data_IF_287114821475
#
_entry.id   IF_287114821475
#
_cell.length_a   1.000
_cell.length_b   1.000
_cell.length_c   1.000
_cell.angle_alpha   90.00
_cell.angle_beta   90.00
_cell.angle_gamma   90.00
#
_symmetry.space_group_name_H-M   'P 1'
#
loop_
_entity.id
_entity.type
_entity.pdbx_description
1 polymer ?
#
# COMPACT_ATOMS: atom_id res chain seq x y z
N UNK A 1 -6.04 -3.25 18.32
CA UNK A 1 -4.62 -2.26 17.74
C UNK A 1 -4.30 -2.07 17.24
N UNK A 2 -3.68 -2.89 16.05
CA UNK A 2 -3.21 -2.49 14.43
C UNK A 2 -4.27 -1.79 13.92
N UNK A 3 -5.76 -2.35 13.65
CA UNK A 3 -6.84 -1.61 12.64
C UNK A 3 -6.89 -0.13 13.36
N UNK A 4 -6.97 0.15 14.56
CA UNK A 4 -7.25 1.33 15.73
C UNK A 4 -5.87 2.35 15.33
N UNK A 5 -4.13 1.60 14.88
CA UNK A 5 -3.36 2.67 14.76
C UNK A 5 -3.70 2.62 12.89
N UNK A 6 -3.79 2.15 12.04
CA UNK A 6 -3.86 2.60 11.16
C UNK A 6 -5.17 3.31 10.48
N UNK A 7 -6.35 3.61 11.51
CA UNK A 7 -7.42 4.19 11.26
C UNK A 7 -6.79 5.62 11.38
N UNK A 8 -5.49 6.05 12.34
CA UNK A 8 -5.01 7.65 12.43
C UNK A 8 -4.09 8.23 11.38
N UNK A 9 -4.25 7.31 10.28
CA UNK A 9 -2.77 7.65 9.55
C UNK A 9 -4.03 8.29 8.13
N UNK A 10 -3.58 9.59 7.70
CA UNK A 10 -4.47 10.39 6.61
C UNK A 10 -3.66 10.84 5.62
N UNK A 11 -2.10 10.15 5.65
CA UNK A 11 -1.24 10.45 4.26
C UNK A 11 -0.23 10.25 5.00
N UNK A 12 1.32 10.49 3.95
CA UNK A 12 2.44 10.54 4.90
C UNK A 12 2.74 11.88 5.55
N UNK A 13 3.52 11.12 6.48
CA UNK A 13 4.02 12.05 7.86
C UNK A 13 4.27 13.45 7.28
N UNK A 14 3.97 14.16 8.18
CA UNK A 14 5.00 15.84 8.00
C UNK A 14 4.58 16.16 6.24
N UNK A 15 3.95 15.63 5.88
CA UNK A 15 3.13 16.39 3.98
C UNK A 15 2.39 17.56 4.47
N UNK A 16 3.06 18.74 3.24
CA UNK A 16 3.06 20.37 3.65
C UNK A 16 3.59 20.73 4.18
N UNK A 17 5.10 20.11 4.79
CA UNK A 17 5.86 21.29 5.13
C UNK A 17 7.19 21.09 4.42
N UNK A 18 8.02 22.20 3.84
CA UNK A 18 9.21 21.93 3.47
C UNK A 18 10.19 21.04 4.00
N UNK A 19 10.64 20.68 2.95
CA UNK A 19 11.87 19.38 3.66
C UNK A 19 12.67 19.92 4.28
N UNK A 20 13.66 21.13 4.36
CA UNK A 20 14.81 21.70 4.51
C UNK A 20 14.34 22.15 5.99
N UNK A 21 12.96 22.83 6.31
CA UNK A 21 12.96 23.27 7.40
C UNK A 21 13.13 22.29 8.62
N UNK A 22 12.99 21.18 8.57
CA UNK A 22 12.95 20.31 9.56
C UNK A 22 13.51 19.12 9.56
N UNK A 23 15.29 19.33 8.78
CA UNK A 23 15.85 18.17 8.91
C UNK A 23 16.07 17.00 9.82
N UNK A 24 15.92 17.19 10.85
CA UNK A 24 15.71 16.80 12.13
C UNK A 24 14.66 15.63 12.16
N UNK A 25 13.43 15.63 11.33
CA UNK A 25 12.04 15.01 11.61
C UNK A 25 11.87 14.21 10.48
N UNK A 26 13.10 14.37 9.65
CA UNK A 26 13.12 13.44 8.48
C UNK A 26 13.96 12.03 8.91
N UNK A 27 14.62 11.39 9.79
CA UNK A 27 14.26 10.12 10.26
C UNK A 27 12.84 9.90 10.69
N UNK A 28 12.30 10.46 12.18
CA UNK A 28 11.59 10.35 12.08
C UNK A 28 9.89 9.90 11.27
N UNK A 29 9.78 10.51 10.26
CA UNK A 29 9.15 10.57 9.47
C UNK A 29 9.36 9.13 8.40
N UNK A 30 10.76 8.77 8.04
CA UNK A 30 10.92 7.41 7.82
C UNK A 30 10.40 6.29 8.40
N UNK A 31 11.21 6.61 10.20
CA UNK A 31 10.20 5.59 11.05
C UNK A 31 8.60 5.41 10.95
N UNK A 32 8.24 6.55 11.54
CA UNK A 32 6.67 6.44 10.71
C UNK A 32 6.06 5.63 9.58
N UNK A 33 6.86 6.27 8.71
CA UNK A 33 6.57 5.20 7.20
C UNK A 33 6.56 4.00 7.24
N UNK A 34 8.11 3.21 8.17
CA UNK A 34 7.88 1.77 8.05
C UNK A 34 7.04 0.93 8.90
N UNK A 35 6.86 1.77 9.76
CA UNK A 35 5.72 1.24 11.14
C UNK A 35 4.45 1.44 10.22
N UNK A 36 3.77 1.83 9.62
CA UNK A 36 2.75 2.28 8.95
C UNK A 36 2.68 0.95 8.13
N UNK A 37 3.69 0.70 7.21
CA UNK A 37 3.60 0.10 5.98
C UNK A 37 3.34 -1.51 6.34
N UNK A 38 4.63 -1.65 7.34
CA UNK A 38 4.52 -3.15 8.25
C UNK A 38 3.05 -3.14 8.74
N UNK A 39 2.55 -2.34 9.44
CA UNK A 39 1.55 -2.76 9.63
C UNK A 39 0.35 -2.85 9.21
N UNK A 40 -0.01 -1.93 7.82
CA UNK A 40 -0.76 -2.22 7.00
C UNK A 40 -0.74 -3.64 6.12
N UNK A 41 0.68 -4.33 5.99
CA UNK A 41 1.09 -5.58 5.37
C UNK A 41 0.31 -6.63 6.02
N UNK A 42 1.03 -6.30 7.22
CA UNK A 42 0.03 -7.94 8.37
C UNK A 42 -0.66 -7.83 8.59
N UNK A 43 -1.83 -6.82 8.18
CA UNK A 43 -2.91 -6.66 8.77
C UNK A 43 -4.02 -6.83 7.52
N UNK A 44 -3.36 -6.55 6.38
CA UNK A 44 -4.01 -6.80 4.90
C UNK A 44 -3.68 -8.49 4.72
N UNK A 45 -2.61 -8.97 4.85
CA UNK A 45 -1.99 -10.49 5.29
C UNK A 45 -3.26 -10.95 5.93
N UNK A 46 -3.49 -10.86 6.99
CA UNK A 46 -4.28 -11.78 8.49
C UNK A 46 -5.67 -11.50 7.55
N UNK A 47 -6.10 -10.30 7.50
CA UNK A 47 -7.40 -10.51 6.53
C UNK A 47 -7.80 -11.18 5.44
N UNK A 48 -6.76 -11.21 4.16
CA UNK A 48 -7.01 -12.02 2.99
C UNK A 48 -6.83 -13.60 3.60
N UNK A 49 -6.00 -13.99 4.68
CA UNK A 49 -5.77 -15.59 5.12
C UNK A 49 -7.61 -16.01 5.77
N UNK A 50 -8.06 -15.01 6.22
CA UNK A 50 -9.76 -14.96 7.01
C UNK A 50 -10.69 -14.95 5.79
N UNK A 51 -10.48 -14.62 4.35
CA UNK A 51 -11.67 -14.27 3.44
C UNK A 51 -11.80 -12.94 3.58
N UNK A 52 -11.34 -11.68 4.55
CA UNK A 52 -12.00 -10.56 4.56
C UNK A 52 -11.26 -9.75 3.57
N UNK A 53 -11.94 -9.97 2.31
CA UNK A 53 -10.96 -9.38 1.16
C UNK A 53 -11.47 -7.97 1.17
N UNK A 54 -12.57 -7.08 2.07
CA UNK A 54 -13.18 -5.57 2.38
C UNK A 54 -12.06 -5.01 2.90
N UNK A 55 -11.77 -5.64 4.07
CA UNK A 55 -10.79 -4.99 5.25
C UNK A 55 -9.66 -5.43 5.07
N UNK A 56 -8.75 -5.92 3.78
CA UNK A 56 -7.67 -6.11 3.19
C UNK A 56 -7.39 -4.95 2.87
N UNK A 57 -8.60 -4.99 1.33
CA UNK A 57 -8.54 -3.87 0.19
C UNK A 57 -8.15 -2.34 0.93
N UNK A 58 -9.01 -2.59 2.55
CA UNK A 58 -8.92 -1.20 3.14
C UNK A 58 -7.50 -1.10 3.84
N UNK A 59 -6.67 -1.89 4.41
CA UNK A 59 -5.32 -1.68 4.86
C UNK A 59 -4.44 -1.54 4.28
N UNK A 60 -4.30 -2.28 2.89
CA UNK A 60 -3.48 -2.16 1.74
C UNK A 60 -3.62 -0.94 0.74
N UNK A 61 -5.00 -0.01 0.81
CA UNK A 61 -4.98 1.61 0.09
C UNK A 61 -3.99 2.04 1.66
N UNK A 62 -4.64 1.95 2.72
CA UNK A 62 -4.06 3.32 4.13
C UNK A 62 -2.46 2.87 3.60
N UNK A 63 -1.67 1.90 3.44
CA UNK A 63 -0.38 2.06 3.31
C UNK A 63 0.23 2.72 2.21
N UNK A 64 -0.48 2.36 1.32
CA UNK A 64 -0.35 2.89 -0.28
C UNK A 64 -0.73 4.50 -0.22
N UNK A 65 -1.69 5.34 0.80
CA UNK A 65 -1.65 6.65 1.21
C UNK A 65 -0.32 7.61 1.93
N UNK A 66 0.72 6.62 2.39
CA UNK A 66 1.63 6.91 2.87
C UNK A 66 3.05 6.11 1.52
N UNK A 67 3.10 5.55 1.38
CA UNK A 67 4.63 4.66 0.32
C UNK A 67 3.12 3.74 -0.37
N UNK A 68 3.53 4.50 -2.00
CA UNK A 68 2.91 4.28 -2.78
C UNK A 68 3.66 3.19 -3.42
N UNK A 69 5.32 3.38 -3.40
CA UNK A 69 6.42 2.51 -4.01
C UNK A 69 6.45 1.00 -3.50
N UNK A 70 5.74 0.92 -2.67
CA UNK A 70 5.72 -0.64 -2.13
C UNK A 70 5.06 -1.10 -2.56
N UNK A 71 5.57 -2.41 -3.62
CA UNK A 71 4.84 -3.26 -4.46
C UNK A 71 3.98 -4.55 -3.82
N UNK A 72 4.59 -4.83 -2.65
CA UNK A 72 3.81 -6.20 -1.90
C UNK A 72 2.39 -4.89 -1.22
N UNK A 73 2.41 -3.91 -1.28
CA UNK A 73 1.26 -3.60 -0.86
C UNK A 73 -0.46 -3.60 -2.05
N UNK A 74 1.10 -3.19 -3.07
CA UNK A 74 -0.47 -3.30 -4.74
C UNK A 74 -1.00 -4.70 -4.37
N UNK A 75 0.01 -5.79 -4.41
CA UNK A 75 -0.42 -6.97 -4.73
C UNK A 75 -1.40 -7.93 -3.59
N UNK A 76 -1.49 -7.00 -1.80
CA UNK A 76 -3.08 -7.28 -1.13
C UNK A 76 -3.90 -6.62 -1.85
N UNK A 77 -3.87 -5.50 -2.43
CA UNK A 77 -4.98 -4.86 -3.05
C UNK A 77 -5.40 -5.09 -4.41
N UNK A 78 -4.57 -6.24 -5.18
CA UNK A 78 -5.11 -7.14 -6.21
C UNK A 78 -5.73 -8.20 -6.06
N UNK A 79 -4.98 -8.64 -4.79
CA UNK A 79 -5.98 -9.85 -4.35
C UNK A 79 -6.85 -9.96 -3.48
N UNK A 80 -7.58 -8.75 -2.84
CA UNK A 80 -8.57 -8.77 -2.25
C UNK A 80 -9.56 -7.91 -3.40
N UNK A 81 -9.35 -7.21 -4.38
CA UNK A 81 -10.35 -6.81 -5.47
C UNK A 81 -10.44 -7.60 -6.58
N UNK A 82 -10.10 -9.10 -6.66
CA UNK A 82 -9.83 -10.26 -7.40
C UNK A 82 -11.20 -10.49 -6.41
N UNK A 83 -10.96 -11.26 -5.24
CA UNK A 83 -11.89 -12.04 -4.19
C UNK A 83 -13.02 -10.98 -4.56
N UNK A 84 -12.99 -9.75 -4.14
CA UNK A 84 -14.40 -8.98 -4.24
C UNK A 84 -15.30 -8.74 -5.42
N UNK A 85 -14.62 -9.46 -6.84
CA UNK A 85 -15.22 -9.44 -7.74
C UNK A 85 -15.54 -8.13 -8.63
N UNK A 86 -14.20 -7.26 -7.93
CA UNK A 86 -14.54 -5.75 -8.43
C UNK A 86 -13.33 -5.23 -9.92
N UNK A 87 -13.79 -6.74 -11.14
CA UNK A 87 -12.73 -6.34 -12.03
C UNK A 87 -12.60 -4.69 -12.55
N UNK A 88 -12.84 -3.87 -12.78
CA UNK A 88 -13.02 -2.94 -13.21
C UNK A 88 -11.93 -1.57 -12.35
N UNK A 89 -12.09 -2.21 -10.95
CA UNK A 89 -11.12 -1.30 -10.25
C UNK A 89 -9.68 -2.34 -9.93
N UNK A 90 -9.59 -3.14 -10.20
CA UNK A 90 -8.58 -4.22 -10.05
C UNK A 90 -8.11 -3.29 -11.21
N UNK A 91 -8.28 -3.34 -12.85
CA UNK A 91 -7.75 -3.23 -14.23
C UNK A 91 -7.07 -1.88 -13.64
N UNK A 92 -7.89 -0.72 -12.89
CA UNK A 92 -7.25 0.59 -12.55
C UNK A 92 -6.35 0.50 -11.70
N UNK A 93 -6.62 -0.14 -10.45
CA UNK A 93 -5.00 -0.69 -10.05
C UNK A 93 -4.00 -0.59 -10.43
N UNK A 94 -3.90 -1.78 -11.51
CA UNK A 94 -2.76 -2.27 -12.14
C UNK A 94 -2.27 -0.91 -12.83
N UNK A 95 -3.07 -0.50 -13.93
CA UNK A 95 -2.40 1.07 -14.44
C UNK A 95 -2.11 1.94 -13.64
N UNK A 96 -2.29 2.17 -12.56
CA UNK A 96 -1.82 2.87 -11.57
C UNK A 96 -0.56 2.31 -10.96
N UNK A 97 -0.38 1.58 -10.69
CA UNK A 97 1.20 0.52 -10.58
C UNK A 97 2.14 0.67 -11.95
N UNK A 98 1.67 0.56 -12.89
CA UNK A 98 2.31 0.47 -14.25
C UNK A 98 3.03 1.83 -14.43
N UNK A 99 2.04 2.78 -14.74
CA UNK A 99 2.13 4.62 -14.61
C UNK A 99 3.24 4.69 -13.58
N UNK A 100 3.35 3.87 -12.35
CA UNK A 100 3.86 4.93 -10.95
C UNK A 100 5.52 3.93 -11.61
N UNK A 101 5.68 2.94 -12.06
CA UNK A 101 6.91 1.86 -12.12
C UNK A 101 7.12 2.79 -13.32
N UNK A 102 6.85 3.42 -14.51
CA UNK A 102 7.59 3.84 -14.98
C UNK A 102 8.15 5.57 -14.59
N UNK A 103 7.22 5.98 -14.14
CA UNK A 103 7.86 7.60 -13.22
C UNK A 103 8.71 7.33 -12.43
N UNK A 104 9.26 5.81 -11.79
CA UNK A 104 10.33 5.55 -10.69
C UNK A 104 11.53 5.24 -12.18
N UNK A 105 11.07 4.49 -13.39
CA UNK A 105 12.06 4.19 -14.30
C UNK A 105 12.01 2.99 -13.93
N UNK A 106 11.35 1.61 -12.93
CA UNK A 106 11.76 0.45 -12.77
C UNK A 106 10.73 -0.01 -13.53
N UNK A 107 10.71 -1.58 -13.58
CA UNK A 107 10.03 -2.59 -13.67
C UNK A 107 9.49 -3.13 -12.68
N UNK A 108 7.97 -3.79 -13.08
CA UNK A 108 7.10 -4.79 -12.30
C UNK A 108 8.09 -5.84 -11.28
N UNK A 109 8.17 -5.99 -9.80
CA UNK A 109 8.66 -7.00 -9.00
C UNK A 109 7.73 -8.36 -9.92
N UNK A 110 9.44 -9.57 -9.96
CA UNK A 110 8.42 -10.89 -10.43
C UNK A 110 7.35 -11.52 -9.70
N UNK A 111 7.22 -11.29 -8.46
CA UNK A 111 6.48 -11.67 -7.09
C UNK A 111 4.78 -11.00 -7.69
N UNK A 112 4.96 -9.74 -8.14
CA UNK A 112 3.63 -8.99 -8.46
C UNK A 112 3.05 -9.06 -9.50
N UNK A 113 3.97 -9.21 -10.74
CA UNK A 113 3.76 -10.43 -12.27
C UNK A 113 3.39 -11.58 -11.75
N UNK A 114 3.71 -12.41 -10.82
CA UNK A 114 3.20 -14.23 -10.64
C UNK A 114 1.56 -13.69 -9.67
N UNK A 115 1.35 -12.80 -9.24
CA UNK A 115 0.03 -12.76 -8.27
C UNK A 115 -0.54 -12.50 -9.44
N UNK A 116 -0.79 -10.86 -10.63
CA UNK A 116 -1.56 -11.16 -11.22
C UNK A 116 -1.61 -12.21 -12.78
N UNK A 117 -0.76 -12.97 -12.77
CA UNK A 117 -1.34 -13.95 -13.40
C UNK A 117 -1.64 -15.22 -12.75
N UNK A 118 -2.38 -15.26 -11.65
CA UNK A 118 -2.78 -16.44 -10.88
C UNK A 118 -4.71 -15.62 -10.57
N UNK A 119 -5.15 -14.18 -10.54
CA UNK A 119 -5.69 -13.47 -10.30
C UNK A 119 -6.76 -13.84 -11.27
#
# INVERSE_FOLDING_TARGET
MLRQALELVHGRPFSGIPSRRYAWAESLAQEMTSAIVDAADDLADRYLARGDARNALWAATRGLTVAREMEYLWRHKFRALSLLGEEAALESSIRQLDELLLELGSSMDEETEQVLRLL
#
